data_IF_525750323265
#
_entry.id   IF_525750323265
#
_cell.length_a   1.000
_cell.length_b   1.000
_cell.length_c   1.000
_cell.angle_alpha   90.00
_cell.angle_beta   90.00
_cell.angle_gamma   90.00
#
_symmetry.space_group_name_H-M   'P 1'
#
loop_
_entity.id
_entity.type
_entity.pdbx_description
1 polymer ?
#
# COMPACT_ATOMS: atom_id res chain seq x y z
N UNK A 1 -12.35 -3.45 8.79
CA UNK A 1 -11.11 -3.33 9.13
C UNK A 1 -10.73 -2.31 10.30
N UNK A 2 -10.65 -2.64 11.88
CA UNK A 2 -10.07 -1.54 12.74
C UNK A 2 -9.21 -1.21 12.92
N UNK A 3 -8.69 0.51 13.28
CA UNK A 3 -7.50 0.70 13.51
C UNK A 3 -6.40 -0.09 14.30
N UNK A 4 -5.27 -0.22 13.89
CA UNK A 4 -4.47 -0.46 14.70
C UNK A 4 -3.97 -2.37 13.99
N UNK A 5 -5.04 -2.74 13.43
CA UNK A 5 -4.93 -4.35 13.15
C UNK A 5 -4.37 -4.81 12.22
N UNK A 6 -3.72 -5.71 12.61
CA UNK A 6 -2.45 -6.31 11.57
C UNK A 6 -3.15 -7.27 10.25
N UNK A 7 -2.72 -6.33 9.01
CA UNK A 7 -3.61 -7.39 8.32
C UNK A 7 -2.94 -7.67 6.61
N UNK A 8 -3.47 -8.58 6.03
CA UNK A 8 -3.11 -8.92 4.56
C UNK A 8 -3.63 -8.33 3.42
N UNK A 9 -3.44 -7.64 2.55
CA UNK A 9 -4.03 -7.47 1.57
C UNK A 9 -3.35 -8.12 0.14
N UNK A 10 -4.41 -8.62 -0.77
CA UNK A 10 -4.01 -9.35 -1.75
C UNK A 10 -4.55 -8.95 -3.18
N UNK A 11 -3.84 -8.36 -4.36
CA UNK A 11 -4.22 -7.42 -5.15
C UNK A 11 -3.11 -7.02 -6.06
N UNK A 12 -3.56 -6.18 -7.30
CA UNK A 12 -3.20 -5.71 -7.97
C UNK A 12 -2.47 -4.32 -7.99
N UNK A 13 -1.52 -3.39 -8.41
CA UNK A 13 -1.36 -2.35 -7.96
C UNK A 13 -1.56 -1.50 -9.03
N UNK A 14 -2.45 -0.17 -9.15
CA UNK A 14 -2.68 0.51 -9.42
C UNK A 14 -2.05 1.33 -10.54
N UNK A 15 -1.54 1.92 -9.19
CA UNK A 15 -0.13 3.48 -9.07
C UNK A 15 0.87 3.29 -7.96
N UNK A 16 1.82 3.46 -8.14
CA UNK A 16 2.67 3.69 -6.99
C UNK A 16 3.50 4.75 -7.45
N UNK A 17 3.94 6.35 -6.19
CA UNK A 17 4.13 7.53 -5.87
C UNK A 17 4.85 7.22 -5.09
N UNK A 18 6.45 7.52 -5.13
CA UNK A 18 7.51 7.20 -4.20
C UNK A 18 7.15 9.04 -4.16
N UNK A 19 8.04 8.90 -2.71
CA UNK A 19 8.57 10.59 -2.45
C UNK A 19 9.73 11.22 -2.19
N UNK A 20 9.94 12.04 -1.88
CA UNK A 20 11.94 12.75 -1.51
C UNK A 20 12.18 12.18 -0.25
N UNK A 21 10.74 11.64 0.96
CA UNK A 21 11.15 11.23 2.27
C UNK A 21 11.52 9.94 2.44
N UNK A 22 11.57 9.47 1.15
CA UNK A 22 11.93 7.53 1.17
C UNK A 22 10.23 6.75 1.44
N UNK A 23 9.27 7.55 1.14
CA UNK A 23 8.40 6.48 1.36
C UNK A 23 7.46 6.22 -0.12
N UNK A 24 7.04 4.74 -0.40
CA UNK A 24 6.02 4.11 -1.20
C UNK A 24 4.76 4.63 -0.88
N UNK A 25 4.09 5.12 -2.10
CA UNK A 25 2.09 5.03 -1.69
C UNK A 25 1.84 4.19 -2.89
N UNK A 26 1.71 2.92 -2.42
CA UNK A 26 0.76 1.56 -3.47
C UNK A 26 -0.78 1.59 -3.39
N UNK A 27 -1.30 2.44 -4.59
CA UNK A 27 -2.96 2.21 -4.76
C UNK A 27 -2.68 0.80 -5.40
N UNK A 28 -3.17 -0.18 -4.17
CA UNK A 28 -3.72 -1.65 -4.49
C UNK A 28 -5.03 -2.13 -4.69
N UNK A 29 -5.83 -2.66 -5.88
CA UNK A 29 -7.20 -2.87 -6.02
C UNK A 29 -7.13 -5.06 -5.62
N UNK A 30 -8.00 -5.06 -4.86
CA UNK A 30 -8.28 -6.85 -4.41
C UNK A 30 -9.62 -6.96 -5.04
N UNK A 31 -10.50 -5.87 -5.67
CA UNK A 31 -11.84 -6.24 -6.07
C UNK A 31 -12.82 -6.18 -5.56
N UNK A 32 -13.13 -6.21 -4.22
CA UNK A 32 -13.59 -6.31 -3.21
C UNK A 32 -14.74 -4.70 -2.94
N UNK A 33 -13.55 -3.82 -3.45
CA UNK A 33 -14.26 -2.11 -3.54
C UNK A 33 -13.78 -1.75 -5.07
N UNK A 34 -14.63 -0.46 -5.30
CA UNK A 34 -13.92 0.17 -6.30
C UNK A 34 -12.60 1.35 -5.98
N UNK A 35 -12.72 2.14 -4.93
CA UNK A 35 -12.04 1.55 -3.63
C UNK A 35 -11.09 1.34 -3.86
N UNK A 36 -9.70 2.31 -4.17
CA UNK A 36 -8.43 0.93 -4.19
C UNK A 36 -7.79 1.67 -2.51
N UNK A 37 -6.77 0.45 -2.25
CA UNK A 37 -6.59 0.17 -0.66
C UNK A 37 -5.29 0.74 -1.13
N UNK A 38 -5.01 2.11 0.20
CA UNK A 38 -3.44 2.80 -0.06
C UNK A 38 -2.48 1.75 0.82
N UNK A 39 -1.18 1.36 0.59
CA UNK A 39 -0.41 1.15 0.96
C UNK A 39 0.91 2.18 1.37
N UNK A 40 1.43 2.72 2.51
CA UNK A 40 2.42 3.25 2.71
C UNK A 40 3.82 2.35 3.04
N UNK A 41 4.71 2.37 2.12
CA UNK A 41 5.78 1.35 2.28
C UNK A 41 7.16 2.18 2.98
N UNK A 42 7.75 1.78 3.85
CA UNK A 42 9.10 2.84 4.10
C UNK A 42 10.19 2.29 3.68
N UNK A 43 11.35 2.73 3.45
CA UNK A 43 12.18 2.43 2.49
C UNK A 43 13.50 1.89 3.50
N UNK A 44 13.19 1.88 4.58
CA UNK A 44 13.92 0.41 5.23
C UNK A 44 13.59 -0.93 5.71
N UNK A 45 12.87 -1.41 4.75
CA UNK A 45 12.55 -2.59 4.55
C UNK A 45 12.87 -3.09 3.31
N UNK A 46 13.74 -4.76 3.70
CA UNK A 46 14.67 -5.19 3.03
C UNK A 46 14.49 -5.39 1.75
N UNK A 47 13.61 -5.36 1.44
CA UNK A 47 13.44 -5.60 -0.27
C UNK A 47 12.79 -4.54 -0.78
N UNK A 48 13.05 -3.16 -0.33
CA UNK A 48 12.24 -2.26 -0.82
C UNK A 48 12.87 -1.37 -2.10
N UNK A 49 14.21 -1.31 -2.35
CA UNK A 49 14.96 -1.49 -3.82
C UNK A 49 14.88 -2.40 -4.93
N UNK A 50 14.72 -3.54 -4.26
CA UNK A 50 14.92 -4.97 -5.56
C UNK A 50 13.40 -5.13 -5.96
N UNK A 51 12.47 -4.58 -5.16
CA UNK A 51 11.29 -4.95 -5.46
C UNK A 51 9.82 -3.89 -5.55
N UNK A 52 10.14 -2.83 -4.41
CA UNK A 52 8.71 -1.96 -4.16
C UNK A 52 9.27 -1.02 -5.19
N UNK A 53 10.66 -0.46 -5.19
CA UNK A 53 11.02 0.55 -6.41
C UNK A 53 10.85 -0.13 -7.88
N UNK A 54 10.70 -1.50 -7.98
CA UNK A 54 10.15 -2.00 -9.78
C UNK A 54 9.05 -2.22 -9.32
N UNK A 55 8.44 -2.00 -8.62
CA UNK A 55 6.36 -2.57 -8.85
C UNK A 55 5.83 -1.25 -10.01
N UNK A 56 5.33 -1.85 -10.65
CA UNK A 56 4.37 -1.34 -11.91
C UNK A 56 2.99 -1.78 -11.91
N UNK A 57 2.06 -0.54 -12.57
CA UNK A 57 0.93 -0.96 -12.79
C UNK A 57 0.35 -2.44 -13.25
N UNK A 58 -0.38 -2.87 -12.81
CA UNK A 58 -0.46 -4.01 -12.62
C UNK A 58 0.14 -5.62 -11.90
N UNK A 59 1.22 -5.27 -11.76
CA UNK A 59 1.69 -6.08 -10.86
C UNK A 59 1.10 -6.60 -9.62
N UNK A 60 0.75 -8.04 -9.43
CA UNK A 60 0.12 -8.61 -8.78
C UNK A 60 1.09 -8.65 -7.18
N UNK A 61 0.56 -8.14 -5.79
CA UNK A 61 1.05 -7.98 -4.86
C UNK A 61 0.47 -8.54 -3.11
N UNK A 62 1.16 -9.14 -2.43
CA UNK A 62 0.69 -9.47 -0.91
C UNK A 62 1.65 -8.60 -0.01
N UNK A 63 0.53 -7.72 0.80
CA UNK A 63 0.81 -6.39 1.55
C UNK A 63 0.66 -6.56 2.63
N UNK A 64 1.43 -7.06 4.21
CA UNK A 64 1.00 -6.74 5.36
C UNK A 64 1.82 -5.61 5.93
N UNK A 65 0.57 -5.35 6.63
CA UNK A 65 0.56 -4.02 7.49
C UNK A 65 0.20 -3.93 8.91
N UNK A 66 0.14 -2.53 9.19
CA UNK A 66 -1.00 -2.30 10.01
C UNK A 66 -1.88 -1.09 10.15
N UNK A 67 -3.18 -1.18 9.93
CA UNK A 67 -4.16 -0.32 9.53
C UNK A 67 -3.74 1.13 10.47
N UNK A 68 -4.23 1.89 9.90
CA UNK A 68 -3.85 3.44 10.29
C UNK A 68 -5.25 4.41 10.22
N UNK A 69 -5.63 5.22 10.38
CA UNK A 69 -6.68 6.09 9.91
C UNK A 69 -5.90 7.32 9.67
N UNK A 70 -6.23 7.89 8.05
CA UNK A 70 -5.60 8.71 7.57
C UNK A 70 -6.73 10.09 8.27
N UNK A 71 -6.27 11.40 8.72
CA UNK A 71 -6.84 12.81 9.00
C UNK A 71 -7.07 13.42 7.80
N UNK A 72 -7.56 12.87 6.48
CA UNK A 72 -8.31 14.05 5.99
C UNK A 72 -9.33 12.83 4.80
N UNK A 73 -10.44 13.67 4.56
CA UNK A 73 -11.42 12.77 4.04
C UNK A 73 -11.53 11.37 4.09
N UNK A 74 -11.94 10.43 4.48
CA UNK A 74 -12.43 8.60 4.35
C UNK A 74 -12.08 7.78 3.23
N UNK A 75 -10.95 7.20 3.80
CA UNK A 75 -10.49 5.92 3.19
C UNK A 75 -9.62 5.89 4.09
N UNK A 76 -9.98 4.30 4.92
CA UNK A 76 -8.94 3.38 5.42
C UNK A 76 -8.01 2.97 4.45
N UNK A 77 -6.78 3.40 4.90
CA UNK A 77 -5.65 2.87 3.97
C UNK A 77 -4.02 2.29 4.91
N UNK A 78 -3.54 1.09 4.65
CA UNK A 78 -2.90 -0.10 5.19
C UNK A 78 -1.35 0.78 5.15
#
# INVERSE_FOLDING_TARGET
MAVGETVTVRGWVRTRRDSKAGLSFLAIYDGSCFDPIQAIVNNDIANYQQEVLKLTAGCSVEVTGTTRSLKTNSRLLC
#
